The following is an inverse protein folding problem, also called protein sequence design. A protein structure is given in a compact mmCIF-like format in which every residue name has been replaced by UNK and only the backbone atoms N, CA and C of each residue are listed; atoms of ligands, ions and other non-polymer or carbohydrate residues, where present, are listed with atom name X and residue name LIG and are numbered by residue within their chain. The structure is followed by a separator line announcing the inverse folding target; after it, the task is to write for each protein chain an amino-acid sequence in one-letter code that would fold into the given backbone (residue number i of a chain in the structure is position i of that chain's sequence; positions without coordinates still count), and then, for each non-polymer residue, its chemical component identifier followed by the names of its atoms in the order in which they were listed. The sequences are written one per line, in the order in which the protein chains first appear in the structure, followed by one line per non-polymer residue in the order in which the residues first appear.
data_IF_421084713480
#
_entry.id   IF_421084713480
#
_cell.length_a   1.000
_cell.length_b   1.000
_cell.length_c   1.000
_cell.angle_alpha   90.00
_cell.angle_beta   90.00
_cell.angle_gamma   90.00
#
_symmetry.space_group_name_H-M   'P 1'
#
loop_
_entity.id
_entity.type
_entity.pdbx_description
1 polymer ?
#
# COMPACT_ATOMS: atom_id res chain seq x y z
N UNK A 1 24.79 -9.16 6.36
CA UNK A 1 24.51 -7.90 7.53
C UNK A 1 23.24 -7.76 6.53
N UNK A 2 22.27 -7.57 7.78
CA UNK A 2 21.04 -6.88 7.01
C UNK A 2 21.37 -5.03 6.71
N UNK A 3 20.40 -5.21 5.69
CA UNK A 3 20.64 -3.46 5.18
C UNK A 3 19.37 -3.05 4.44
N UNK A 4 18.96 -1.99 5.28
CA UNK A 4 17.61 -1.85 4.94
C UNK A 4 17.90 -0.07 4.18
N UNK A 5 17.18 -0.14 2.90
CA UNK A 5 16.86 1.31 2.32
C UNK A 5 15.74 1.67 2.66
N UNK A 6 15.33 2.93 3.15
CA UNK A 6 13.94 3.71 3.51
C UNK A 6 13.68 4.74 2.34
N UNK A 7 12.41 4.15 1.74
CA UNK A 7 11.55 5.32 0.92
C UNK A 7 10.16 5.33 1.11
N UNK A 8 10.32 6.74 1.18
CA UNK A 8 9.49 7.92 1.55
C UNK A 8 8.41 8.20 0.66
N UNK A 9 7.26 7.75 0.49
CA UNK A 9 6.55 7.98 -0.67
C UNK A 9 5.33 9.34 -0.28
N UNK A 10 5.38 9.83 -1.12
CA UNK A 10 4.00 11.22 -1.28
C UNK A 10 3.11 10.85 -2.07
N UNK A 11 2.17 11.15 -1.26
CA UNK A 11 1.04 10.57 -2.64
C UNK A 11 0.47 11.84 -2.97
N UNK A 12 0.65 12.75 -2.24
CA UNK A 12 0.66 14.35 -2.40
C UNK A 12 1.98 15.38 -2.34
N UNK A 13 1.88 16.13 -3.63
CA UNK A 13 3.30 16.86 -3.26
C UNK A 13 3.85 18.07 -2.19
N UNK A 14 3.87 17.80 -0.89
CA UNK A 14 4.20 18.45 -0.12
C UNK A 14 5.94 18.54 0.54
N UNK A 15 6.08 19.10 -0.09
CA UNK A 15 7.71 19.42 -0.33
C UNK A 15 8.38 19.79 0.63
N UNK A 16 7.61 20.13 2.09
CA UNK A 16 8.02 20.71 3.20
C UNK A 16 8.14 19.44 4.16
N UNK A 17 7.70 18.54 3.76
CA UNK A 17 7.79 17.57 4.50
C UNK A 17 9.13 16.92 4.85
N UNK A 18 9.96 17.21 3.13
CA UNK A 18 11.09 16.60 2.92
C UNK A 18 12.26 16.60 3.82
N UNK A 19 12.64 17.93 4.63
CA UNK A 19 13.71 18.49 4.90
C UNK A 19 13.33 17.94 6.67
N UNK A 20 12.21 17.84 7.04
CA UNK A 20 11.98 16.86 8.35
C UNK A 20 11.92 15.65 8.45
N UNK A 21 11.32 14.77 7.48
CA UNK A 21 11.14 13.73 7.27
C UNK A 21 13.29 13.34 7.11
N UNK A 22 13.98 13.82 6.52
CA UNK A 22 15.55 13.72 6.44
C UNK A 22 16.18 14.00 7.91
N UNK A 23 15.81 15.20 8.31
CA UNK A 23 16.30 15.46 9.95
C UNK A 23 15.98 14.02 10.62
N UNK A 24 14.71 13.21 10.81
CA UNK A 24 14.29 12.70 11.70
C UNK A 24 14.97 10.92 11.07
N UNK A 25 14.94 10.89 9.91
CA UNK A 25 15.57 8.95 9.61
C UNK A 25 16.93 8.93 8.89
N UNK A 26 17.96 10.22 9.15
CA UNK A 26 19.10 10.71 8.04
C UNK A 26 20.40 10.06 9.11
N UNK A 27 19.95 10.27 10.04
CA UNK A 27 21.00 9.32 11.29
C UNK A 27 20.39 8.05 11.54
N UNK A 28 19.42 7.33 11.19
CA UNK A 28 19.11 5.71 10.59
C UNK A 28 19.41 5.32 9.32
N UNK A 29 18.99 6.09 8.83
CA UNK A 29 18.90 5.27 7.86
C UNK A 29 19.87 5.63 6.32
N UNK A 30 20.81 5.63 6.02
CA UNK A 30 22.11 5.73 5.34
C UNK A 30 21.56 6.18 3.49
N UNK A 31 20.59 4.79 3.33
CA UNK A 31 20.08 4.78 2.20
C UNK A 31 18.69 5.29 2.33
N UNK A 32 18.46 6.56 2.12
CA UNK A 32 17.01 7.48 2.11
C UNK A 32 16.59 7.39 0.59
N UNK A 33 15.21 7.79 0.18
CA UNK A 33 15.17 8.31 -0.94
C UNK A 33 13.27 8.69 -0.85
N UNK A 34 13.21 10.01 -1.43
CA UNK A 34 11.82 10.52 -1.46
C UNK A 34 11.47 10.38 -3.09
N UNK A 35 10.34 9.84 -2.54
CA UNK A 35 9.20 9.92 -4.10
C UNK A 35 8.33 10.87 -4.19
N UNK A 36 8.32 11.57 -4.92
CA UNK A 36 7.08 13.03 -4.81
C UNK A 36 6.81 13.56 -6.26
N UNK A 37 5.40 13.23 -6.08
CA UNK A 37 4.52 13.85 -7.64
C UNK A 37 5.18 14.73 -7.98
N UNK A 38 5.12 15.04 -9.42
CA UNK A 38 5.32 16.27 -9.95
C UNK A 38 6.50 17.21 -8.79
N UNK A 39 7.78 16.59 -8.48
CA UNK A 39 8.75 17.35 -8.19
C UNK A 39 9.42 18.14 -8.70
N UNK A 40 9.73 19.26 -8.50
CA UNK A 40 10.50 20.48 -10.12
C UNK A 40 12.14 20.95 -9.07
N UNK A 41 12.16 20.50 -7.87
CA UNK A 41 13.41 21.05 -7.48
C UNK A 41 14.42 20.14 -7.68
N UNK A 42 15.61 20.22 -7.07
CA UNK A 42 16.78 19.59 -7.16
C UNK A 42 17.27 18.88 -6.02
N UNK A 43 16.66 18.71 -5.04
CA UNK A 43 17.01 17.78 -3.97
C UNK A 43 17.53 16.52 -4.14
N UNK A 44 19.07 16.13 -3.94
CA UNK A 44 19.56 14.92 -4.35
C UNK A 44 18.88 13.51 -4.09
N UNK A 45 18.35 13.67 -3.06
CA UNK A 45 17.66 12.47 -2.47
C UNK A 45 15.96 11.95 -2.78
N UNK A 46 15.63 13.03 -3.56
CA UNK A 46 14.43 13.71 -4.30
C UNK A 46 14.21 12.19 -5.70
N UNK A 47 13.03 11.81 -5.70
CA UNK A 47 13.04 11.15 -6.80
C UNK A 47 11.50 11.78 -7.85
N UNK A 48 11.82 12.61 -8.88
CA UNK A 48 10.39 12.73 -9.10
C UNK A 48 9.34 11.54 -9.77
N UNK A 49 8.29 11.45 -9.36
CA UNK A 49 7.45 11.14 -10.09
C UNK A 49 6.09 11.22 -10.79
N UNK A 50 5.68 10.83 -11.68
CA UNK A 50 4.51 11.66 -12.73
C UNK A 50 3.37 10.32 -13.07
N UNK A 51 2.52 10.50 -11.47
CA UNK A 51 1.12 9.75 -11.66
C UNK A 51 0.21 10.18 -10.84
N UNK A 52 -1.01 9.89 -10.74
CA UNK A 52 -2.00 10.87 -9.87
C UNK A 52 -1.83 9.62 -8.38
N UNK A 53 -1.84 10.11 -7.56
CA UNK A 53 -2.36 9.36 -5.96
C UNK A 53 -2.99 8.18 -5.80
N UNK A 54 -4.10 8.14 -6.92
CA UNK A 54 -4.75 6.50 -7.42
C UNK A 54 -4.32 5.64 -7.59
N UNK A 55 -3.00 6.17 -7.83
CA UNK A 55 -1.71 4.69 -8.98
C UNK A 55 -0.56 5.20 -8.35
N UNK A 56 -0.24 5.12 -7.09
CA UNK A 56 1.11 5.95 -6.71
C UNK A 56 1.74 3.98 -6.54
N UNK A 57 1.30 3.48 -6.49
CA UNK A 57 2.24 2.26 -7.19
C UNK A 57 3.08 2.49 -8.30
N UNK A 58 2.92 3.06 -9.06
CA UNK A 58 3.37 3.49 -10.06
C UNK A 58 5.04 3.95 -9.75
N UNK A 59 5.36 5.02 -8.48
CA UNK A 59 6.08 5.46 -8.42
C UNK A 59 7.12 4.63 -7.61
N UNK A 60 6.95 3.42 -7.38
CA UNK A 60 7.89 2.15 -6.97
C UNK A 60 8.38 2.08 -8.55
N UNK A 61 7.66 1.54 -9.42
CA UNK A 61 8.35 1.63 -11.16
C UNK A 61 9.35 2.50 -11.75
N UNK A 62 8.66 3.72 -11.85
CA UNK A 62 9.37 5.14 -11.75
C UNK A 62 11.01 5.27 -10.85
N UNK A 63 10.62 4.72 -9.65
CA UNK A 63 11.74 5.52 -9.09
C UNK A 63 12.94 4.02 -8.73
N UNK A 64 12.60 2.87 -8.99
CA UNK A 64 13.21 1.56 -9.06
C UNK A 64 14.89 1.57 -9.15
N UNK A 65 14.99 2.34 -10.51
CA UNK A 65 16.66 2.63 -10.63
C UNK A 65 17.39 3.57 -10.08
N UNK A 66 16.86 4.08 -9.49
CA UNK A 66 17.31 5.23 -8.42
C UNK A 66 17.71 4.93 -7.17
N UNK A 67 16.86 4.05 -6.48
CA UNK A 67 17.13 3.83 -5.01
C UNK A 67 17.30 2.56 -5.08
N UNK A 68 17.73 1.28 -5.78
CA UNK A 68 17.77 0.36 -5.48
C UNK A 68 19.51 0.29 -5.80
N UNK A 69 19.85 -0.72 -4.96
CA UNK A 69 20.94 -1.15 -4.47
C UNK A 69 21.05 -2.30 -3.71
N UNK A 70 21.92 -3.27 -4.84
CA UNK A 70 22.19 -5.09 -4.42
C UNK A 70 22.71 -4.93 -3.15
N UNK A 71 23.09 -3.89 -2.68
CA UNK A 71 24.05 -4.05 -1.34
C UNK A 71 22.86 -4.00 -0.11
N UNK A 72 21.52 -4.00 -0.68
CA UNK A 72 20.16 -3.60 0.82
C UNK A 72 19.85 -4.99 0.10
N UNK A 73 19.35 -5.65 1.83
CA UNK A 73 18.86 -7.03 1.73
C UNK A 73 17.27 -6.91 1.71
N UNK A 74 17.09 -5.34 2.70
CA UNK A 74 15.35 -4.94 2.24
C UNK A 74 15.35 -3.46 1.61
N UNK A 75 14.11 -3.29 1.66
CA UNK A 75 13.75 -1.86 1.41
C UNK A 75 12.38 -1.61 1.96
N UNK A 76 12.30 -0.85 3.05
CA UNK A 76 11.14 -0.22 3.51
C UNK A 76 10.33 1.22 2.91
N UNK A 77 9.21 0.68 2.36
CA UNK A 77 8.14 1.73 1.74
C UNK A 77 7.15 2.29 2.83
N UNK A 78 7.26 3.89 2.92
CA UNK A 78 6.59 4.73 4.07
C UNK A 78 5.54 5.56 3.53
N UNK A 79 4.60 5.64 3.66
CA UNK A 79 4.06 7.44 3.64
C UNK A 79 4.82 8.21 4.26
N UNK A 80 4.40 9.41 3.88
CA UNK A 80 5.00 10.34 4.13
C UNK A 80 4.59 11.29 5.48
N UNK A 81 3.16 10.38 6.01
CA UNK A 81 2.66 11.02 7.22
C UNK A 81 2.77 9.84 8.32
N UNK A 82 3.61 8.64 7.54
CA UNK A 82 3.76 7.51 8.31
C UNK A 82 4.58 7.45 9.32
N UNK A 83 5.08 7.34 10.62
CA UNK A 83 6.08 7.61 11.32
C UNK A 83 6.25 6.05 11.98
N UNK A 84 7.34 5.49 11.71
CA UNK A 84 8.50 4.28 12.43
C UNK A 84 9.11 5.13 13.49
N UNK A 85 8.74 3.89 14.43
CA UNK A 85 9.21 3.51 15.88
C UNK A 85 10.88 3.70 15.60
N UNK A 86 11.28 5.05 16.67
CA UNK A 86 12.61 5.59 16.91
C UNK A 86 13.72 4.76 16.73
N UNK A 87 13.81 3.58 17.30
CA UNK A 87 14.77 2.51 17.55
C UNK A 87 14.98 1.98 16.05
N UNK A 88 14.18 1.95 14.86
CA UNK A 88 14.38 1.04 14.08
C UNK A 88 15.47 1.88 12.90
N UNK A 89 16.18 1.45 12.73
CA UNK A 89 17.59 1.86 11.75
C UNK A 89 18.07 0.68 10.71
N UNK A 90 18.80 1.03 9.62
CA UNK A 90 19.40 0.13 8.82
C UNK A 90 19.58 -0.82 8.88
N UNK A 91 20.20 -1.19 9.97
CA UNK A 91 20.72 -3.03 10.57
C UNK A 91 19.67 -3.58 10.91
N UNK A 92 18.86 -3.36 11.86
CA UNK A 92 17.92 -3.37 12.38
C UNK A 92 16.61 -3.82 12.53
N UNK A 93 16.26 -3.53 11.39
CA UNK A 93 14.44 -3.17 10.93
C UNK A 93 13.81 -4.76 10.93
N UNK A 94 14.46 -5.67 10.54
CA UNK A 94 14.20 -6.55 10.21
C UNK A 94 13.88 -7.24 11.57
N UNK A 95 15.02 -7.46 12.25
CA UNK A 95 14.67 -8.53 13.64
C UNK A 95 14.01 -7.45 14.90
N UNK A 96 13.59 -5.78 14.86
CA UNK A 96 12.76 -5.34 15.74
C UNK A 96 11.67 -5.75 15.62
N UNK A 97 11.49 -5.65 14.34
CA UNK A 97 10.24 -5.96 13.46
C UNK A 97 9.57 -7.58 13.94
N UNK A 98 10.81 -8.47 14.52
CA UNK A 98 10.13 -9.69 14.53
C UNK A 98 10.37 -10.39 12.97
N UNK A 99 10.28 -9.78 12.08
CA UNK A 99 10.09 -10.31 10.58
C UNK A 99 11.41 -11.79 10.21
N UNK A 100 10.71 -12.84 9.95
CA UNK A 100 11.51 -14.05 9.55
C UNK A 100 12.45 -13.74 8.48
N UNK A 101 13.32 -14.23 8.28
CA UNK A 101 14.65 -14.23 7.21
C UNK A 101 13.59 -14.37 5.58
N UNK A 102 14.07 -13.27 4.32
CA UNK A 102 13.66 -13.40 3.52
C UNK A 102 11.90 -13.11 3.39
N UNK A 103 11.43 -12.41 4.29
CA UNK A 103 9.58 -12.91 4.47
C UNK A 103 9.35 -11.03 4.03
N UNK A 104 8.88 -10.57 3.08
CA UNK A 104 8.14 -9.48 2.80
C UNK A 104 6.87 -8.75 3.31
N UNK A 105 6.92 -7.68 3.70
CA UNK A 105 5.64 -7.16 4.76
C UNK A 105 4.48 -6.66 4.19
N UNK A 106 3.48 -6.44 4.43
CA UNK A 106 2.23 -5.65 4.06
C UNK A 106 1.48 -5.88 5.70
N UNK A 107 0.62 -4.93 5.95
CA UNK A 107 -0.02 -5.28 7.39
C UNK A 107 -1.30 -6.00 7.13
N UNK A 108 -1.89 -6.34 6.27
CA UNK A 108 -2.88 -7.16 6.35
C UNK A 108 -3.66 -7.04 4.77
N UNK A 109 -3.97 -8.65 4.38
CA UNK A 109 -4.59 -8.56 3.18
C UNK A 109 -6.26 -8.90 3.27
N UNK A 110 -7.01 -8.64 2.40
CA UNK A 110 -8.36 -8.79 2.03
C UNK A 110 -8.50 -9.63 0.75
N UNK A 111 -9.12 -10.51 1.24
CA UNK A 111 -9.84 -11.47 0.44
C UNK A 111 -11.53 -11.25 -0.26
N UNK A 112 -11.38 -10.05 -0.78
CA UNK A 112 -12.94 -9.22 -1.47
C UNK A 112 -14.20 -10.70 -1.27
N UNK A 113 -14.03 -11.59 -1.19
CA UNK A 113 -14.84 -13.11 -1.53
C UNK A 113 -15.68 -12.84 0.23
N UNK A 114 -14.58 -12.72 0.96
CA UNK A 114 -14.80 -12.81 2.79
C UNK A 114 -15.33 -11.68 3.20
N UNK A 115 -15.47 -10.12 2.37
CA UNK A 115 -15.85 -9.49 2.66
C UNK A 115 -17.92 -9.03 3.19
N UNK A 116 -18.10 -10.01 3.91
CA UNK A 116 -19.41 -9.52 5.13
C UNK A 116 -20.72 -8.77 4.36
N UNK A 117 -20.85 -7.49 5.61
CA UNK A 117 -21.30 -6.43 5.65
C UNK A 117 -20.28 -4.88 5.08
N UNK A 118 -18.98 -4.92 5.51
CA UNK A 118 -18.18 -3.97 5.00
C UNK A 118 -17.50 -4.07 3.49
N UNK A 119 -17.71 -3.88 2.32
CA UNK A 119 -17.61 -3.73 1.26
C UNK A 119 -16.24 -2.51 1.51
N UNK A 120 -15.11 -3.12 0.14
CA UNK A 120 -14.08 -2.20 0.30
C UNK A 120 -14.39 -1.49 -0.86
N UNK A 121 -14.96 -0.07 -1.01
CA UNK A 121 -14.71 0.52 -2.00
C UNK A 121 -14.75 0.44 -3.37
N UNK A 122 -13.49 -0.20 -3.34
CA UNK A 122 -12.25 0.16 -4.70
C UNK A 122 -12.93 -1.17 -5.28
N UNK A 123 -13.29 -2.15 -4.54
CA UNK A 123 -13.50 -3.74 -5.33
C UNK A 123 -13.99 -3.86 -6.73
N UNK A 124 -15.08 -3.01 -7.27
CA UNK A 124 -15.13 -2.98 -8.61
C UNK A 124 -14.09 -2.73 -9.57
N UNK A 125 -12.90 -2.01 -9.05
CA UNK A 125 -11.89 -1.57 -10.04
C UNK A 125 -11.16 -2.87 -10.03
N UNK A 126 -11.20 -3.88 -9.65
CA UNK A 126 -10.93 -5.53 -9.99
C UNK A 126 -11.53 -5.75 -10.62
N UNK A 127 -12.82 -5.94 -10.88
CA UNK A 127 -13.78 -6.28 -12.33
C UNK A 127 -13.64 -5.80 -13.23
N UNK A 128 -13.06 -4.15 -13.26
CA UNK A 128 -12.93 -3.53 -14.70
C UNK A 128 -11.54 -3.53 -15.09
N UNK A 129 -10.73 -4.33 -14.48
CA UNK A 129 -8.83 -4.21 -14.15
C UNK A 129 -8.66 -3.91 -15.72
N UNK A 130 -8.74 -5.10 -16.69
CA UNK A 130 -8.18 -4.92 -18.18
C UNK A 130 -9.05 -3.66 -18.57
N UNK A 131 -10.15 -2.90 -18.02
CA UNK A 131 -11.04 -2.10 -18.97
C UNK A 131 -10.65 -0.22 -17.79
N UNK A 132 -9.70 -0.19 -17.14
CA UNK A 132 -10.01 0.90 -16.18
C UNK A 132 -8.73 2.01 -16.96
N UNK A 133 -8.04 1.71 -17.37
CA UNK A 133 -7.40 2.41 -18.90
C UNK A 133 -7.13 1.78 -20.21
N UNK A 134 -7.53 2.74 -21.35
CA UNK A 134 -7.16 2.22 -22.81
C UNK A 134 -5.80 2.59 -23.08
N UNK A 135 -4.92 1.73 -23.86
CA UNK A 135 -3.91 1.77 -24.43
C UNK A 135 -2.55 0.97 -23.89
N UNK A 136 -2.86 0.21 -23.20
CA UNK A 136 -2.23 -0.03 -22.05
C UNK A 136 -1.67 -1.62 -22.56
N UNK A 137 -1.22 -2.23 -23.23
CA UNK A 137 -1.12 -3.41 -23.35
C UNK A 137 -0.63 -4.73 -22.74
N UNK A 138 -1.05 -4.70 -21.05
CA UNK A 138 -0.85 -5.65 -19.78
C UNK A 138 -0.50 -6.77 -20.05
N UNK A 139 -1.56 -7.57 -21.16
CA UNK A 139 -2.24 -9.00 -20.95
C UNK A 139 -1.22 -9.89 -20.68
N UNK A 140 -0.09 -9.45 -21.48
CA UNK A 140 1.14 -10.57 -21.63
C UNK A 140 2.49 -10.20 -20.53
N UNK A 141 2.25 -9.47 -20.11
CA UNK A 141 3.53 -8.89 -18.72
C UNK A 141 2.52 -9.18 -17.69
N UNK A 142 1.99 -10.13 -17.73
CA UNK A 142 1.34 -10.68 -16.03
C UNK A 142 1.41 -11.98 -16.29
N UNK A 143 1.47 -12.67 -14.93
CA UNK A 143 1.59 -14.10 -15.26
C UNK A 143 -0.08 -15.04 -15.42
N UNK A 144 -0.01 -15.65 -16.29
CA UNK A 144 -1.28 -16.46 -16.59
C UNK A 144 -2.72 -16.41 -15.03
N UNK A 145 -3.51 -16.43 -15.45
CA UNK A 145 -4.70 -16.45 -14.42
C UNK A 145 -4.76 -17.40 -13.25
N UNK A 146 -3.78 -18.82 -14.28
CA UNK A 146 -4.09 -19.84 -13.46
C UNK A 146 -3.02 -20.11 -12.76
N UNK A 147 -1.63 -19.33 -12.92
CA UNK A 147 -0.58 -19.08 -12.40
C UNK A 147 -0.82 -18.33 -11.11
N UNK A 148 -1.32 -17.14 -11.37
CA UNK A 148 -1.70 -15.91 -10.32
C UNK A 148 -2.41 -16.84 -9.46
N UNK A 149 -3.43 -17.34 -9.53
CA UNK A 149 -4.15 -18.00 -8.57
C UNK A 149 -3.58 -19.35 -7.69
N UNK A 150 -2.65 -19.70 -8.25
CA UNK A 150 -1.59 -20.49 -7.33
C UNK A 150 -0.47 -20.00 -6.85
N UNK A 151 -0.39 -18.80 -7.14
CA UNK A 151 0.83 -18.15 -6.15
C UNK A 151 -0.03 -17.07 -5.27
N UNK A 152 -1.43 -17.04 -5.94
CA UNK A 152 -2.17 -16.77 -4.20
C UNK A 152 -2.30 -17.50 -3.45
N UNK A 153 -2.87 -18.80 -3.82
CA UNK A 153 -2.91 -19.72 -2.81
C UNK A 153 -1.61 -20.18 -2.05
N UNK A 154 -0.48 -20.24 -2.42
CA UNK A 154 0.87 -20.41 -1.73
C UNK A 154 1.22 -19.50 -0.52
N UNK A 155 0.25 -18.31 -0.34
CA UNK A 155 0.23 -17.25 0.78
C UNK A 155 -1.12 -17.30 1.34
N UNK A 156 -2.21 -18.62 1.02
CA UNK A 156 -2.95 -18.84 1.70
C UNK A 156 -4.24 -18.04 1.44
N UNK A 157 -3.73 -17.33 0.38
CA UNK A 157 -5.18 -16.69 -0.41
C UNK A 157 -5.81 -17.06 -1.15
N UNK A 158 -7.79 -17.53 -0.93
CA UNK A 158 -8.03 -17.57 -1.70
C UNK A 158 -9.37 -16.72 -3.04
N UNK A 159 -9.15 -16.98 -4.12
CA UNK A 159 -10.01 -16.45 -5.46
C UNK A 159 -11.35 -16.58 -5.85
N UNK A 160 -12.39 -16.49 -5.05
CA UNK A 160 -13.31 -17.02 -4.68
C UNK A 160 -14.44 -16.06 -5.95
N UNK A 161 -15.28 -16.70 -6.29
CA UNK A 161 -16.48 -15.56 -7.03
C UNK A 161 -17.03 -14.83 -6.10
N UNK A 162 -17.31 -13.23 -6.58
CA UNK A 162 -17.50 -12.51 -5.54
C UNK A 162 -19.65 -12.39 -5.69
N UNK A 163 -20.01 -12.12 -4.59
CA UNK A 163 -21.53 -11.55 -4.67
C UNK A 163 -21.41 -10.03 -4.98
N UNK A 164 -22.95 -9.56 -5.03
CA UNK A 164 -23.46 -7.97 -4.85
C UNK A 164 -23.13 -7.04 -3.95
N UNK A 165 -22.99 -8.31 -2.67
CA UNK A 165 -22.57 -7.96 -1.52
C UNK A 165 -21.42 -7.36 -0.85
N UNK A 166 -20.41 -8.41 -1.40
CA UNK A 166 -18.98 -8.09 -1.20
C UNK A 166 -18.45 -6.89 -2.22
N UNK A 167 -18.95 -6.42 -3.20
CA UNK A 167 -18.82 -5.73 -4.18
C UNK A 167 -19.80 -4.21 -3.76
N UNK A 168 -21.06 -3.99 -3.52
CA UNK A 168 -21.31 -3.30 -3.14
C UNK A 168 -22.06 -2.89 -1.54
N UNK A 169 -21.95 -3.67 -0.76
CA UNK A 169 -22.09 -3.54 0.60
C UNK A 169 -23.74 -3.94 0.66
N UNK A 170 -24.01 -2.92 1.80
CA UNK A 170 -25.69 -3.05 1.92
C UNK A 170 -26.06 -1.89 1.29
N UNK A 171 -27.17 -2.23 0.45
CA UNK A 171 -27.94 -0.91 -0.20
C UNK A 171 -29.08 0.00 0.96
N UNK A 172 -29.00 1.38 1.11
CA UNK A 172 -29.42 1.87 1.60
C UNK A 172 -30.89 2.37 0.90
N UNK A 173 -32.04 2.35 1.61
CA UNK A 173 -33.40 2.83 1.01
C UNK A 173 -33.27 4.55 1.02
N UNK A 174 -32.26 4.89 1.35
CA UNK A 174 -32.32 6.96 1.14
C UNK A 174 -32.50 7.21 -1.02
N UNK A 175 -32.78 8.00 -0.95
CA UNK A 175 -32.56 8.97 -2.05
C UNK A 175 -31.20 8.69 -2.82
N UNK A 176 -30.34 8.70 -2.38
CA UNK A 176 -28.76 9.14 -2.61
C UNK A 176 -28.77 7.06 -3.12
N UNK A 177 -29.18 6.17 -1.72
CA UNK A 177 -29.34 4.71 -1.87
C UNK A 177 -29.76 4.47 -3.05
N UNK A 178 -31.13 4.74 -3.29
CA UNK A 178 -31.71 3.89 -4.77
C UNK A 178 -30.78 4.85 -6.16
N UNK A 179 -30.31 5.40 -6.30
CA UNK A 179 -29.41 6.02 -7.75
C UNK A 179 -28.32 5.31 -7.32
N UNK A 180 -27.35 5.04 -5.98
CA UNK A 180 -26.64 4.12 -5.75
C UNK A 180 -27.10 2.32 -6.34
N UNK A 181 -28.28 1.67 -5.80
CA UNK A 181 -28.77 0.78 -6.45
C UNK A 181 -29.26 0.55 -7.64
N UNK A 182 -29.39 1.53 -8.47
CA UNK A 182 -29.68 1.51 -9.89
C UNK A 182 -28.67 1.76 -10.81
N UNK A 183 -27.88 1.71 -10.04
CA UNK A 183 -26.22 2.15 -10.55
C UNK A 183 -25.62 0.62 -10.44
N UNK A 184 -26.02 -0.02 -9.25
CA UNK A 184 -25.15 -1.64 -9.17
C UNK A 184 -26.05 -2.06 -9.85
N UNK A 185 -27.23 -2.11 -9.70
CA UNK A 185 -28.19 -2.99 -10.87
C UNK A 185 -27.42 -2.98 -12.45
N UNK A 186 -26.88 -1.80 -13.21
CA UNK A 186 -26.75 -1.86 -14.23
C UNK A 186 -25.18 -2.39 -14.11
N UNK A 187 -24.47 -2.00 -13.47
CA UNK A 187 -22.90 -2.36 -13.78
C UNK A 187 -23.03 -4.03 -13.61
N UNK A 188 -23.90 -4.64 -12.74
CA UNK A 188 -24.01 -5.82 -12.12
C UNK A 188 -24.19 -7.13 -13.47
N UNK A 189 -25.48 -6.72 -14.19
CA UNK A 189 -26.32 -7.27 -14.50
C UNK A 189 -26.20 -6.89 -16.04
N UNK A 190 -25.38 -5.72 -16.83
CA UNK A 190 -24.98 -5.47 -17.95
C UNK A 190 -23.67 -5.47 -18.24
N UNK A 191 -22.83 -4.35 -17.41
CA UNK A 191 -21.60 -4.36 -18.23
C UNK A 191 -20.51 -5.59 -17.45
N UNK A 192 -21.03 -6.12 -16.57
CA UNK A 192 -20.32 -7.32 -15.94
C UNK A 192 -20.50 -8.58 -16.06
N UNK A 193 -21.74 -8.82 -17.18
CA UNK A 193 -22.36 -9.61 -17.21
C UNK A 193 -21.45 -10.87 -17.87
N UNK A 194 -20.37 -10.41 -18.46
CA UNK A 194 -19.47 -11.67 -18.99
C UNK A 194 -18.82 -12.42 -17.82
N UNK A 195 -19.00 -11.84 -16.79
CA UNK A 195 -18.20 -11.99 -15.67
C UNK A 195 -18.98 -12.97 -14.69
N UNK A 196 -20.57 -12.85 -14.85
CA UNK A 196 -21.06 -13.62 -14.03
C UNK A 196 -21.36 -14.85 -14.46
N UNK A 197 -21.29 -15.76 -13.43
CA UNK A 197 -21.26 -17.24 -13.39
C UNK A 197 -21.80 -17.81 -12.26
N UNK A 198 -23.26 -18.27 -12.42
CA UNK A 198 -24.19 -18.83 -11.39
C UNK A 198 -24.83 -17.80 -10.41
N UNK A 199 -24.89 -16.36 -10.76
CA UNK A 199 -24.89 -15.58 -9.97
C UNK A 199 -24.45 -14.87 -9.02
N UNK A 200 -22.85 -15.37 -9.41
CA UNK A 200 -21.50 -14.73 -8.86
C UNK A 200 -20.81 -14.28 -9.89
N UNK A 201 -20.09 -13.27 -9.47
CA UNK A 201 -19.22 -12.16 -10.63
C UNK A 201 -17.71 -12.72 -9.88
N UNK A 202 -17.66 -13.66 -11.17
CA UNK A 202 -15.64 -13.82 -11.40
C UNK A 202 -14.74 -12.78 -11.50
N UNK A 203 -14.01 -12.42 -10.63
CA UNK A 203 -13.07 -11.26 -11.08
C UNK A 203 -12.13 -11.63 -12.56
N UNK A 204 -11.99 -11.29 -13.56
CA UNK A 204 -11.07 -11.25 -14.79
C UNK A 204 -9.79 -11.57 -14.63
N UNK A 205 -8.83 -11.32 -13.35
CA UNK A 205 -7.82 -11.76 -12.86
C UNK A 205 -7.86 -11.70 -11.47
N UNK A 206 -6.91 -12.54 -10.67
CA UNK A 206 -7.49 -12.89 -9.01
C UNK A 206 -6.54 -11.18 -8.84
N UNK A 207 -7.09 -10.67 -8.16
CA UNK A 207 -6.67 -9.39 -7.03
C UNK A 207 -7.11 -9.80 -5.61
N UNK A 208 -6.09 -9.05 -4.42
CA UNK A 208 -6.48 -8.84 -3.46
C UNK A 208 -6.21 -7.16 -3.06
N UNK A 209 -6.28 -6.98 -1.37
CA UNK A 209 -6.84 -5.76 -1.25
C UNK A 209 -6.11 -5.58 -0.27
N UNK A 210 -5.20 -4.02 0.27
CA UNK A 210 -4.77 -3.72 1.35
C UNK A 210 -4.57 -1.85 1.59
N UNK A 211 -4.42 -2.34 2.29
CA UNK A 211 -3.53 -0.66 3.33
C UNK A 211 -2.32 -0.78 3.09
N UNK A 212 -1.57 -0.04 2.40
CA UNK A 212 -0.14 0.00 1.99
C UNK A 212 0.74 0.77 2.41
N UNK A 213 0.30 1.69 3.27
CA UNK A 213 1.53 3.02 3.59
C UNK A 213 2.78 2.44 4.18
N UNK A 214 2.78 1.26 4.63
CA UNK A 214 4.08 0.74 4.77
C UNK A 214 4.46 -0.68 4.38
N UNK A 215 5.52 -0.95 4.06
CA UNK A 215 5.62 -1.99 3.61
C UNK A 215 6.93 -2.62 3.68
N UNK A 216 7.44 -3.87 4.26
CA UNK A 216 9.20 -3.93 3.86
C UNK A 216 9.10 -5.48 2.71
N UNK A 217 9.99 -4.93 1.30
CA UNK A 217 10.28 -5.66 0.32
C UNK A 217 11.74 -6.27 0.00
N UNK A 218 12.02 -7.34 0.37
CA UNK A 218 13.30 -7.99 0.49
C UNK A 218 13.78 -7.85 -1.17
N UNK A 219 14.86 -7.88 -1.11
CA UNK A 219 16.08 -7.92 -2.60
C UNK A 219 15.34 -8.77 -3.15
N UNK A 220 15.25 -9.81 -3.18
CA UNK A 220 14.75 -11.38 -4.14
C UNK A 220 13.62 -10.60 -4.75
N UNK A 221 12.66 -10.10 -3.84
CA UNK A 221 11.25 -9.36 -4.36
C UNK A 221 11.17 -8.05 -5.16
N UNK A 222 11.58 -7.18 -4.86
CA UNK A 222 12.13 -5.78 -4.81
C UNK A 222 11.60 -5.80 -6.50
N UNK A 223 12.61 -6.54 -7.30
CA UNK A 223 12.54 -5.91 -8.94
C UNK A 223 11.38 -6.39 -9.45
N UNK A 224 10.92 -8.26 -9.52
CA UNK A 224 9.40 -7.87 -10.15
C UNK A 224 8.19 -7.29 -9.12
N UNK A 225 8.25 -7.19 -7.53
CA UNK A 225 7.51 -5.71 -7.38
C UNK A 225 7.33 -4.80 -7.85
N UNK A 226 7.97 -3.90 -7.96
CA UNK A 226 7.97 -3.04 -9.25
C UNK A 226 7.64 -2.41 -10.09
N UNK A 227 7.92 -4.06 -11.02
CA UNK A 227 7.52 -4.09 -12.56
C UNK A 227 6.24 -4.15 -12.79
N UNK A 228 5.59 -5.31 -11.44
CA UNK A 228 4.27 -5.31 -11.41
C UNK A 228 3.34 -4.48 -10.99
N UNK A 229 3.87 -3.37 -10.01
CA UNK A 229 3.18 -2.38 -9.94
C UNK A 229 2.65 -1.24 -10.90
N UNK A 230 4.41 -1.11 -11.74
CA UNK A 230 3.79 -0.34 -12.91
C UNK A 230 3.51 -0.78 -13.98
N UNK A 231 3.41 -1.77 -14.14
CA UNK A 231 2.46 -2.90 -15.13
C UNK A 231 0.79 -2.34 -14.73
N UNK A 232 0.43 -3.04 -13.72
CA UNK A 232 -0.86 -2.45 -12.99
C UNK A 232 -1.28 -0.85 -12.47
N UNK A 233 -0.54 0.04 -12.62
CA UNK A 233 -0.81 1.20 -12.45
C UNK A 233 -1.01 1.71 -14.26
N UNK A 234 -0.05 1.66 -15.16
CA UNK A 234 -0.52 1.51 -16.56
C UNK A 234 -1.78 1.14 -16.98
N UNK A 235 -2.09 -0.11 -16.51
CA UNK A 235 -3.64 -0.37 -16.62
C UNK A 235 -5.09 -0.11 -15.60
N UNK A 236 -4.42 1.21 -15.00
CA UNK A 236 -5.27 2.06 -13.58
C UNK A 236 -5.95 0.66 -13.15
N UNK A 237 -5.49 0.00 -12.39
CA UNK A 237 -5.59 -0.65 -11.00
C UNK A 237 -5.56 -0.07 -10.04
N UNK A 238 -6.21 0.42 -8.66
CA UNK A 238 -6.23 1.32 -7.70
C UNK A 238 -5.26 0.64 -6.62
N UNK A 239 -4.55 1.55 -6.20
CA UNK A 239 -3.20 1.16 -5.09
C UNK A 239 -3.92 0.09 -4.23
N UNK A 240 -4.41 0.37 -3.55
CA UNK A 240 -5.22 -0.27 -2.54
C UNK A 240 -5.40 -1.57 -2.92
N UNK A 241 -5.21 -2.45 -4.80
CA UNK A 241 -5.52 -3.36 -4.72
C UNK A 241 -4.44 -3.47 -5.88
N UNK A 242 -4.13 -3.02 -6.52
CA UNK A 242 -2.25 -2.97 -7.07
C UNK A 242 -1.05 -3.47 -6.75
N UNK A 243 -0.83 -2.74 -5.30
CA UNK A 243 0.35 -3.18 -4.56
C UNK A 243 -0.07 -4.17 -3.90
N UNK A 244 -1.00 -5.21 -3.00
CA UNK A 244 -0.90 -6.54 -2.99
C UNK A 244 -1.45 -7.08 -3.53
N UNK A 245 -1.59 -6.90 -5.07
CA UNK A 245 -2.14 -7.96 -5.80
C UNK A 245 -0.23 -8.05 -6.33
N UNK A 246 0.45 -7.00 -6.60
CA UNK A 246 1.96 -7.03 -7.23
C UNK A 246 2.73 -7.81 -5.92
N UNK A 247 2.68 -7.39 -4.72
CA UNK A 247 3.47 -8.43 -3.95
C UNK A 247 3.27 -9.67 -3.99
N UNK A 248 2.08 -10.30 -3.72
CA UNK A 248 1.19 -11.74 -4.05
C UNK A 248 1.90 -12.33 -5.06
N UNK A 249 1.96 -11.68 -6.50
CA UNK A 249 2.62 -12.41 -7.52
C UNK A 249 4.23 -12.21 -7.92
N UNK A 250 4.93 -11.43 -6.58
CA UNK A 250 6.12 -11.45 -6.60
C UNK A 250 6.75 -12.19 -5.34
N UNK A 251 6.46 -12.41 -4.34
CA UNK A 251 6.90 -12.63 -3.36
C UNK A 251 6.96 -14.16 -2.90
N UNK A 252 7.60 -14.41 -2.05
CA UNK A 252 7.71 -16.09 -1.95
C UNK A 252 7.16 -16.47 -0.59
N UNK A 253 7.37 -15.47 0.17
CA UNK A 253 7.01 -15.37 2.02
C UNK A 253 6.54 -14.02 2.17
N UNK A 254 5.48 -13.48 2.82
CA UNK A 254 4.71 -12.59 3.20
C UNK A 254 4.50 -12.79 4.46
N UNK A 255 4.74 -11.79 5.55
CA UNK A 255 4.14 -11.68 7.12
C UNK A 255 3.04 -10.55 7.23
N UNK A 256 2.53 -10.54 7.77
CA UNK A 256 0.98 -9.98 8.29
C UNK A 256 1.50 -9.46 9.75
N UNK A 257 0.58 -8.29 10.14
CA UNK A 257 0.45 -7.39 11.43
C UNK A 257 0.96 -8.22 12.38
N UNK A 258 -0.46 -9.39 12.48
CA UNK A 258 -0.73 -10.48 13.07
C UNK A 258 0.48 -11.18 13.43
N UNK A 259 1.45 -11.44 13.07
CA UNK A 259 2.75 -12.09 12.97
C UNK A 259 4.05 -11.28 13.48
N UNK A 260 4.05 -10.21 13.23
CA UNK A 260 5.11 -9.01 13.64
C UNK A 260 5.37 -9.51 15.42
N UNK A 261 6.41 -8.47 16.13
CA UNK A 261 6.51 -8.02 17.57
C UNK A 261 6.27 -6.95 17.52
N UNK A 262 6.44 -6.05 16.87
CA UNK A 262 5.71 -4.46 16.72
C UNK A 262 4.62 -4.49 16.28
N UNK A 263 3.49 -3.79 16.47
CA UNK A 263 2.01 -3.26 15.85
C UNK A 263 2.01 -2.43 15.44
N UNK A 264 0.85 -2.14 14.09
CA UNK A 264 0.94 -0.98 13.60
C UNK A 264 -0.40 -0.03 14.38
N UNK A 265 -0.49 1.23 14.21
CA UNK A 265 -1.24 2.07 14.64
C UNK A 265 -1.63 3.14 13.49
N UNK A 266 -2.77 2.68 13.01
CA UNK A 266 -3.84 3.50 11.73
C UNK A 266 -4.73 4.24 12.83
N UNK A 267 -4.34 5.24 12.46
CA UNK A 267 -5.60 6.43 13.33
C UNK A 267 -6.41 6.83 12.85
N UNK A 268 -7.94 6.00 12.73
CA UNK A 268 -9.37 6.12 11.29
C UNK A 268 -10.00 7.57 11.67
N UNK A 269 -9.91 7.50 12.90
CA UNK A 269 -10.73 8.74 13.09
C UNK A 269 -10.20 10.11 13.77
N UNK A 270 -10.76 11.24 13.98
CA UNK A 270 -10.37 12.95 13.81
C UNK A 270 -10.11 12.23 15.51
N UNK A 271 -10.90 11.60 16.52
CA UNK A 271 -10.49 11.70 18.07
C UNK A 271 -9.20 11.01 18.15
N UNK A 272 -8.90 9.60 17.50
CA UNK A 272 -7.85 8.88 17.53
C UNK A 272 -6.62 10.10 17.23
N UNK A 273 -6.78 10.73 15.95
CA UNK A 273 -5.58 11.59 15.64
C UNK A 273 -5.26 12.67 16.49
N UNK A 274 -6.84 13.18 17.45
CA UNK A 274 -6.36 14.52 18.32
C UNK A 274 -6.31 13.66 19.71
N UNK A 275 -6.39 12.71 19.88
CA UNK A 275 -5.38 11.99 21.27
C UNK A 275 -3.88 12.12 20.83
N UNK A 276 -4.00 11.76 20.06
CA UNK A 276 -1.83 11.13 19.63
C UNK A 276 -1.66 12.94 19.72
N UNK A 277 -2.27 13.37 19.09
CA UNK A 277 -1.67 15.04 19.10
C UNK A 277 -1.37 15.31 20.73
N UNK A 278 -2.89 14.72 21.12
CA UNK A 278 -2.58 15.91 22.21
C UNK A 278 -1.87 15.27 23.42
N UNK A 279 -1.71 13.73 23.18
CA UNK A 279 -0.47 13.04 24.06
C UNK A 279 1.18 13.95 24.41
N UNK A 280 1.29 14.19 23.38
CA UNK A 280 2.34 14.55 22.62
C UNK A 280 3.07 15.95 22.32
N UNK A 281 2.08 16.86 23.09
CA UNK A 281 1.67 18.09 22.62
C UNK A 281 1.88 18.69 21.10
N UNK A 282 2.01 18.31 20.31
CA UNK A 282 2.16 17.82 18.95
C UNK A 282 3.43 18.64 18.49
N UNK A 283 4.61 18.25 19.33
CA UNK A 283 5.68 17.79 19.61
C UNK A 283 6.71 16.74 18.71
N UNK A 284 7.61 16.95 17.78
CA UNK A 284 8.05 15.73 17.04
C UNK A 284 9.20 15.13 18.19
N UNK A 285 9.68 15.88 18.92
CA UNK A 285 10.57 15.76 19.50
C UNK A 285 10.08 14.74 20.70
N UNK A 286 9.11 15.13 21.18
CA UNK A 286 8.66 14.11 22.05
C UNK A 286 7.56 13.09 21.97
N UNK A 287 7.29 12.87 20.56
CA UNK A 287 6.59 11.46 20.15
C UNK A 287 7.70 10.67 19.76
N UNK A 288 8.51 11.55 19.16
CA UNK A 288 9.93 10.39 19.16
C UNK A 288 10.52 9.90 20.77
N UNK A 289 10.81 10.52 21.95
CA UNK A 289 11.55 10.23 22.52
C UNK A 289 10.70 9.24 23.84
N UNK A 290 9.13 9.60 23.25
CA UNK A 290 8.20 8.61 24.11
C UNK A 290 7.40 8.01 22.97
N UNK A 291 7.93 7.20 22.71
CA UNK A 291 7.19 6.64 21.51
C UNK A 291 7.21 5.32 22.05
N UNK A 292 5.87 4.41 22.16
CA UNK A 292 5.76 3.22 22.44
C UNK A 292 6.33 2.07 22.12
N UNK A 293 6.74 1.51 23.20
CA UNK A 293 7.95 0.80 22.71
C UNK A 293 7.26 -0.73 21.72
N UNK A 294 5.78 -1.02 22.09
CA UNK A 294 5.18 -2.16 21.42
C UNK A 294 4.68 -1.67 19.60
N UNK A 295 5.03 -0.20 19.58
CA UNK A 295 4.18 0.59 18.26
C UNK A 295 5.35 0.38 17.24
N UNK A 296 5.08 -0.21 16.26
CA UNK A 296 5.70 -0.16 14.79
C UNK A 296 5.86 1.46 14.13
N UNK A 297 4.47 1.81 13.76
CA UNK A 297 4.18 3.13 13.80
C UNK A 297 3.16 3.90 13.52
N UNK A 298 2.96 5.33 14.07
CA UNK A 298 1.60 5.41 13.46
C UNK A 298 1.26 6.36 12.32
N UNK A 299 0.04 6.19 12.10
CA UNK A 299 -0.33 7.13 10.34
C UNK A 299 -1.68 7.24 10.67
N UNK A 300 -1.95 8.49 10.33
CA UNK A 300 -1.62 9.27 9.78
C UNK A 300 -1.41 10.59 10.73
N UNK A 301 0.23 11.41 10.99
CA UNK A 301 0.81 12.16 11.25
C UNK A 301 1.23 13.31 10.76
N UNK A 302 0.07 14.09 10.32
CA UNK A 302 0.08 15.27 9.18
C UNK A 302 1.20 16.42 10.02
N UNK A 303 2.43 16.18 9.73
CA UNK A 303 3.84 17.38 9.91
C UNK A 303 3.26 18.72 10.00
N UNK A 304 2.14 18.97 8.64
CA UNK A 304 1.86 20.61 9.10
C UNK A 304 1.04 20.50 10.45
N UNK A 305 0.94 19.96 10.86
CA UNK A 305 -0.04 20.28 12.56
C UNK A 305 1.08 19.99 13.85
N UNK A 306 2.26 19.92 13.54
CA UNK A 306 3.14 19.72 14.25
C UNK A 306 4.14 20.22 14.35
N UNK A 307 5.18 20.44 15.47
CA UNK A 307 5.86 21.23 15.79
C UNK A 307 7.33 20.48 16.01
N UNK A 308 8.11 21.53 14.63
CA UNK A 308 9.74 21.18 13.84
C UNK A 308 10.59 21.06 14.66
N UNK A 309 10.38 20.49 16.22
CA UNK A 309 11.63 20.64 17.35
C UNK A 309 12.32 19.65 17.64
N UNK A 310 12.56 18.91 16.61
CA UNK A 310 13.53 18.13 16.14
C UNK A 310 15.27 18.54 16.26
#
# INVERSE_FOLDING_TARGET
MSKAALIIVFNHRYDKNIPILEKMYSGRFRDIWFLVPFYDGDHPRVIPVYESSNYFQSYFAQGFHRFYNEANSNYIFLGDDCILHPSINQSNAADLMGLPPQTDFIPGLIEFHKLGNDNWWHTFKGIDFFRNRKGAEIKNELPSREEAVQLFRNHGIDTLPLTRKNIFGRTSLSKKGFLHWMRSRYHFNYQWKPFLKKGKLELPYPVAGAYSDILVITAETIRPFCRYCGIMAAAGLFVEIAIPTALLLSAKKIAQEPALRLKGKALWTAAEIAAVETTYGKSLANLLSHFPEGQLYYHPVKLSRWNNDL
#
